data_IF_533198374333
#
_entry.id   IF_533198374333
#
_cell.length_a   1.000
_cell.length_b   1.000
_cell.length_c   1.000
_cell.angle_alpha   90.00
_cell.angle_beta   90.00
_cell.angle_gamma   90.00
#
_symmetry.space_group_name_H-M   'P 1'
#
loop_
_entity.id
_entity.type
_entity.pdbx_description
1 polymer ?
#
# COMPACT_ATOMS: atom_id res chain seq x y z
N UNK A 1 -3.63 13.66 5.94
CA UNK A 1 -3.03 11.79 5.76
C UNK A 1 -2.05 11.90 4.64
N UNK A 2 -0.45 11.43 4.76
CA UNK A 2 0.18 11.13 4.06
C UNK A 2 0.39 10.33 3.45
N UNK A 3 0.36 9.66 1.92
CA UNK A 3 0.34 8.85 1.64
C UNK A 3 1.46 8.36 0.54
N UNK A 4 1.55 7.09 0.41
CA UNK A 4 2.37 6.68 -0.59
C UNK A 4 2.11 5.95 -1.72
N UNK A 5 2.23 6.51 -3.14
CA UNK A 5 1.67 5.68 -4.13
C UNK A 5 2.41 5.22 -5.05
N UNK A 6 1.75 3.98 -4.88
CA UNK A 6 2.64 3.27 -6.06
C UNK A 6 1.74 2.55 -7.16
N UNK A 7 2.40 2.99 -8.05
CA UNK A 7 1.98 3.47 -9.79
C UNK A 7 1.39 4.42 -10.02
N UNK A 8 1.71 5.06 -10.93
CA UNK A 8 1.95 6.55 -11.51
C UNK A 8 0.88 6.47 -13.05
N UNK A 9 0.67 5.70 -12.97
CA UNK A 9 -0.41 5.13 -15.01
C UNK A 9 -1.62 6.07 -14.45
N UNK A 10 -2.64 5.74 -15.26
CA UNK A 10 -4.06 6.88 -15.52
C UNK A 10 -4.57 6.55 -13.81
N UNK A 11 -4.43 5.95 -12.90
CA UNK A 11 -5.20 5.62 -12.04
C UNK A 11 -5.03 6.49 -10.95
N UNK A 12 -3.79 6.56 -10.93
CA UNK A 12 -2.69 6.91 -9.95
C UNK A 12 -2.72 8.33 -10.36
N UNK A 13 -2.97 9.24 -10.94
CA UNK A 13 -3.36 10.41 -11.53
C UNK A 13 -4.05 10.91 -10.77
N UNK A 14 -5.42 9.86 -11.07
CA UNK A 14 -6.60 10.77 -10.73
C UNK A 14 -6.43 10.48 -8.87
N UNK A 15 -5.65 9.15 -8.30
CA UNK A 15 -5.78 8.99 -6.63
C UNK A 15 -5.17 11.07 -6.48
N UNK A 16 -3.99 10.52 -7.28
CA UNK A 16 -3.20 12.09 -6.26
C UNK A 16 -4.19 13.13 -6.51
N UNK A 17 -5.04 13.50 -7.61
CA UNK A 17 -5.75 14.63 -7.81
C UNK A 17 -7.01 14.41 -6.74
N UNK A 18 -7.27 13.65 -6.39
CA UNK A 18 -8.84 13.19 -5.26
C UNK A 18 -7.96 13.55 -4.26
N UNK A 19 -6.81 13.16 -3.66
CA UNK A 19 -6.13 13.21 -2.24
C UNK A 19 -5.80 14.63 -2.41
N UNK A 20 -5.46 15.37 -3.05
CA UNK A 20 -4.91 16.62 -3.15
C UNK A 20 -6.25 17.37 -2.89
N UNK A 21 -7.20 17.51 -3.21
CA UNK A 21 -8.51 18.06 -3.42
C UNK A 21 -9.02 17.91 -1.79
N UNK A 22 -8.66 16.60 -1.33
CA UNK A 22 -9.66 16.25 -0.14
C UNK A 22 -8.86 17.07 1.00
N UNK A 23 -7.51 17.42 0.98
CA UNK A 23 -6.84 18.25 1.78
C UNK A 23 -5.45 16.79 2.39
N UNK A 24 -5.34 16.01 1.90
CA UNK A 24 -4.28 14.64 1.91
C UNK A 24 -3.48 15.13 0.90
N UNK A 25 -2.03 14.42 1.46
CA UNK A 25 -0.51 14.75 0.96
C UNK A 25 -0.14 13.18 0.21
N UNK A 26 -0.15 13.53 -1.42
CA UNK A 26 0.97 12.61 -1.80
C UNK A 26 2.48 12.98 -1.59
N UNK A 27 2.60 12.28 -0.80
CA UNK A 27 4.67 12.71 -0.14
C UNK A 27 5.14 11.92 -1.25
N UNK A 28 4.64 11.07 -2.24
CA UNK A 28 5.56 10.26 -2.89
C UNK A 28 5.20 9.45 -3.69
N UNK A 29 5.04 9.08 -5.30
CA UNK A 29 4.52 8.81 -6.21
C UNK A 29 5.46 7.93 -7.15
N UNK A 30 5.74 6.73 -6.96
CA UNK A 30 6.35 5.46 -7.81
C UNK A 30 5.97 4.68 -8.78
N UNK A 31 6.80 4.68 -9.61
CA UNK A 31 6.37 3.54 -10.48
C UNK A 31 7.52 2.41 -10.76
N UNK A 32 7.75 1.73 -11.78
CA UNK A 32 8.19 1.13 -11.85
C UNK A 32 10.03 1.59 -12.32
N UNK A 33 9.67 2.70 -12.56
CA UNK A 33 11.70 3.13 -12.62
C UNK A 33 11.97 3.33 -11.51
N UNK A 34 11.24 4.14 -11.07
CA UNK A 34 11.73 3.86 -9.63
C UNK A 34 11.65 3.44 -8.27
N UNK A 35 11.34 2.23 -8.50
CA UNK A 35 10.14 1.41 -7.82
C UNK A 35 11.52 1.05 -6.34
N UNK A 36 12.68 0.88 -7.31
CA UNK A 36 14.04 0.33 -6.20
C UNK A 36 14.21 0.95 -5.32
N UNK A 37 13.59 2.45 -5.27
CA UNK A 37 14.07 3.03 -4.12
C UNK A 37 13.19 2.98 -2.73
N UNK A 38 12.41 2.22 -2.77
CA UNK A 38 11.05 1.73 -1.62
C UNK A 38 11.98 1.16 -1.01
N UNK A 39 13.14 -0.02 -1.21
CA UNK A 39 13.78 -0.47 -0.38
C UNK A 39 14.88 0.44 0.61
N UNK A 40 14.97 1.53 0.78
CA UNK A 40 16.03 2.12 0.94
C UNK A 40 15.02 3.36 1.63
N UNK A 41 13.88 3.69 2.00
CA UNK A 41 12.94 4.48 2.54
C UNK A 41 12.31 4.13 3.84
N UNK A 42 12.78 5.20 4.30
CA UNK A 42 11.66 4.92 5.95
C UNK A 42 10.23 4.94 5.47
N UNK A 43 9.86 5.18 6.84
CA UNK A 43 8.43 5.43 6.98
C UNK A 43 7.97 6.86 7.09
N UNK A 44 7.48 7.46 6.27
CA UNK A 44 7.05 8.45 5.66
C UNK A 44 5.84 8.61 5.62
N UNK A 45 5.28 7.91 5.08
CA UNK A 45 3.84 7.82 4.99
C UNK A 45 3.09 7.31 5.94
N UNK A 46 1.14 7.71 5.74
CA UNK A 46 0.45 6.74 6.97
C UNK A 46 -0.18 5.87 6.12
N UNK A 47 -0.08 5.60 5.02
CA UNK A 47 -0.80 4.64 4.28
C UNK A 47 0.19 4.46 2.92
N UNK A 48 0.37 3.34 2.60
CA UNK A 48 0.34 3.01 1.06
C UNK A 48 -0.69 2.51 -0.10
N UNK A 49 -1.11 3.06 -1.18
CA UNK A 49 -1.86 3.08 -2.16
C UNK A 49 -1.21 2.11 -3.26
N UNK A 50 -1.15 1.37 -3.52
CA UNK A 50 -0.88 0.37 -4.59
C UNK A 50 -1.83 0.12 -5.79
N UNK A 51 -1.73 0.65 -6.91
CA UNK A 51 -2.15 0.22 -8.22
C UNK A 51 -1.62 0.10 -9.10
N UNK A 52 -0.51 -0.64 -9.03
CA UNK A 52 0.78 -0.75 -10.05
C UNK A 52 0.20 -2.03 -10.54
N UNK A 53 1.35 -3.04 -10.74
CA UNK A 53 1.04 -4.99 -10.97
C UNK A 53 1.87 -5.93 -10.27
N UNK A 54 1.65 -6.80 -10.18
CA UNK A 54 2.22 -7.84 -9.39
C UNK A 54 3.78 -8.07 -9.28
N UNK A 55 4.61 -7.25 -10.80
CA UNK A 55 5.84 -7.00 -10.33
C UNK A 55 6.70 -6.38 -9.00
N UNK A 56 5.89 -5.54 -8.65
CA UNK A 56 5.84 -4.77 -7.66
C UNK A 56 5.71 -5.13 -6.03
N UNK A 57 5.08 -6.09 -6.11
CA UNK A 57 4.97 -7.12 -5.30
C UNK A 57 6.00 -7.05 -4.12
N UNK A 58 6.84 -7.77 -4.47
CA UNK A 58 7.72 -8.33 -3.63
C UNK A 58 8.96 -6.60 -2.94
N UNK A 59 8.93 -5.89 -3.40
CA UNK A 59 9.30 -4.36 -2.84
C UNK A 59 8.21 -3.92 -2.02
N UNK A 60 7.11 -3.57 -2.56
CA UNK A 60 5.96 -3.32 -1.25
C UNK A 60 5.79 -4.50 -0.32
N UNK A 61 6.08 -5.72 -0.57
CA UNK A 61 6.12 -6.39 0.86
C UNK A 61 7.15 -6.13 1.45
N UNK A 62 8.21 -6.45 1.19
CA UNK A 62 9.49 -6.03 2.25
C UNK A 62 9.03 -4.64 3.00
N UNK A 63 8.68 -3.62 2.12
CA UNK A 63 8.44 -2.11 2.73
C UNK A 63 7.85 -2.09 3.84
N UNK A 64 6.04 -2.84 3.60
CA UNK A 64 5.38 -2.79 4.61
C UNK A 64 5.82 -3.71 5.91
N UNK A 65 6.23 -5.18 5.74
CA UNK A 65 7.17 -5.54 6.63
C UNK A 65 7.99 -4.81 7.84
N UNK A 66 8.70 -4.19 6.97
CA UNK A 66 9.83 -3.26 7.55
C UNK A 66 9.23 -1.66 8.22
N UNK A 67 8.09 -1.30 7.74
CA UNK A 67 7.77 -0.10 8.28
C UNK A 67 6.39 -0.30 8.93
N UNK A 68 5.91 -1.36 8.81
CA UNK A 68 4.23 -1.40 9.28
C UNK A 68 3.31 -0.30 8.72
N UNK A 69 3.97 -0.17 7.41
CA UNK A 69 2.42 0.86 6.96
C UNK A 69 1.53 0.48 6.10
N UNK A 70 0.03 1.04 6.55
CA UNK A 70 -1.35 -0.13 6.10
C UNK A 70 -0.75 0.37 4.73
N UNK A 71 -0.88 -1.14 3.92
CA UNK A 71 -1.29 -1.12 2.36
C UNK A 71 -2.79 -0.76 2.31
N UNK A 72 -3.29 -0.35 1.63
CA UNK A 72 -4.23 -0.81 0.45
C UNK A 72 -4.07 -1.01 -1.44
N UNK A 73 -4.16 -1.93 -1.43
CA UNK A 73 -4.11 -2.74 -3.15
C UNK A 73 -4.99 -2.90 -4.13
N UNK A 74 -4.75 -2.15 -5.30
CA UNK A 74 -5.83 -2.24 -6.27
C UNK A 74 -5.37 -2.98 -7.36
N UNK A 75 -4.22 -3.68 -7.18
CA UNK A 75 -3.37 -4.15 -8.18
C UNK A 75 -3.94 -5.35 -8.45
N UNK A 76 -4.29 -5.56 -9.59
CA UNK A 76 -4.72 -7.00 -10.12
C UNK A 76 -3.83 -8.21 -10.67
N UNK A 77 -4.63 -9.42 -10.90
CA UNK A 77 -3.64 -10.64 -11.60
C UNK A 77 -2.17 -11.13 -10.74
N UNK A 78 -2.23 -10.92 -9.65
CA UNK A 78 -1.63 -11.78 -8.39
C UNK A 78 -1.34 -12.75 -8.91
N UNK A 79 0.14 -14.15 -8.85
CA UNK A 79 -0.61 -15.60 -8.78
C UNK A 79 -1.05 -15.80 -6.93
N UNK A 80 -1.27 -17.10 -6.97
CA UNK A 80 -1.75 -17.60 -5.97
C UNK A 80 -0.92 -16.87 -4.88
N UNK A 81 0.75 -17.39 -4.75
CA UNK A 81 1.62 -17.42 -3.70
C UNK A 81 1.69 -16.05 -3.71
N UNK A 82 1.72 -14.92 -4.38
CA UNK A 82 1.45 -13.57 -4.29
C UNK A 82 0.44 -13.27 -2.93
N UNK A 83 -0.87 -14.09 -3.75
CA UNK A 83 -2.06 -13.72 -2.77
C UNK A 83 -1.77 -13.95 -1.46
N UNK A 84 -1.20 -15.13 -1.48
CA UNK A 84 -0.98 -16.01 -0.23
C UNK A 84 -0.17 -15.08 1.00
N UNK A 85 1.14 -14.42 0.29
CA UNK A 85 1.99 -13.76 1.01
C UNK A 85 0.99 -12.32 1.63
N UNK A 86 0.25 -11.87 0.75
CA UNK A 86 -0.35 -10.52 0.31
C UNK A 86 -1.21 -10.83 1.67
N UNK A 87 -2.26 -12.08 2.14
CA UNK A 87 -2.63 -12.60 3.04
C UNK A 87 -1.72 -12.13 4.51
N UNK A 88 -0.60 -12.90 4.41
CA UNK A 88 0.20 -12.96 5.42
C UNK A 88 0.40 -11.51 5.71
N UNK A 89 0.46 -10.70 5.30
CA UNK A 89 0.79 -9.23 5.81
C UNK A 89 -0.60 -8.87 6.75
N UNK A 90 -1.41 -9.28 6.45
CA UNK A 90 -2.42 -9.49 7.21
C UNK A 90 -2.58 -9.35 8.29
N UNK A 91 -1.81 -10.49 9.21
CA UNK A 91 -1.82 -11.08 10.10
C UNK A 91 -3.19 -11.67 10.23
N UNK A 92 -3.15 -11.05 11.94
CA UNK A 92 -4.72 -11.73 12.57
C UNK A 92 -5.90 -10.44 12.25
N UNK A 93 -5.27 -9.58 10.95
CA UNK A 93 -6.48 -8.33 10.54
C UNK A 93 -7.36 -9.33 9.68
N UNK A 94 -7.00 -9.96 8.91
CA UNK A 94 -7.96 -10.92 8.22
C UNK A 94 -9.14 -11.53 9.01
N UNK A 95 -9.61 -11.37 9.96
CA UNK A 95 -10.85 -11.85 10.86
C UNK A 95 -11.42 -10.79 10.93
N UNK A 96 -11.55 -9.32 10.63
CA UNK A 96 -11.89 -8.13 10.96
C UNK A 96 -11.95 -7.19 9.96
N UNK A 97 -13.35 -7.27 9.98
CA UNK A 97 -13.80 -5.83 8.98
C UNK A 97 -12.91 -4.75 8.54
N UNK A 98 -12.61 -4.63 7.10
CA UNK A 98 -12.29 -3.15 6.97
C UNK A 98 -11.92 -2.12 7.93
N UNK A 99 -11.09 -1.66 7.85
CA UNK A 99 -11.82 -0.04 9.39
C UNK A 99 -12.14 -0.05 10.05
N UNK A 100 -12.43 -1.42 11.55
CA UNK A 100 -12.43 -1.82 12.11
C UNK A 100 -10.98 -2.16 13.18
N UNK A 101 -10.07 -2.57 12.50
CA UNK A 101 -8.69 -2.84 12.90
C UNK A 101 -7.89 -1.91 14.04
N UNK A 102 -8.06 -0.48 13.99
CA UNK A 102 -7.70 0.28 14.37
C UNK A 102 -8.49 0.41 15.61
N UNK A 103 -9.35 -0.41 16.01
CA UNK A 103 -9.74 0.18 17.03
C UNK A 103 -9.16 -0.03 18.70
N UNK A 104 -8.14 -1.30 18.65
CA UNK A 104 -7.19 -1.87 19.34
C UNK A 104 -6.43 -0.99 19.97
N UNK A 105 -5.85 0.07 18.97
CA UNK A 105 -4.73 1.59 19.12
C UNK A 105 -3.79 0.69 18.44
N UNK A 106 -3.74 -0.73 17.68
CA UNK A 106 -2.00 -0.75 17.19
C UNK A 106 -2.22 -0.56 15.79
N UNK A 107 -0.80 -0.15 15.97
CA UNK A 107 -0.50 0.02 14.28
C UNK A 107 -0.47 -1.57 13.54
N UNK A 108 -1.30 -1.95 13.35
CA UNK A 108 -1.49 -2.77 12.31
C UNK A 108 -1.86 -2.87 10.82
N UNK A 109 -1.11 -3.13 9.70
CA UNK A 109 -0.85 -3.61 8.34
C UNK A 109 -2.18 -3.96 7.72
N UNK A 110 -2.97 -3.18 7.45
CA UNK A 110 -4.62 -3.32 6.66
C UNK A 110 -4.43 -3.48 5.16
N UNK A 111 -4.65 -4.26 4.79
CA UNK A 111 -4.62 -4.51 3.02
C UNK A 111 -5.50 -4.72 2.38
N UNK A 112 -6.35 -3.73 1.49
CA UNK A 112 -7.41 -4.31 1.05
C UNK A 112 -7.01 -4.77 -0.71
N UNK A 113 -7.62 -5.31 -1.34
CA UNK A 113 -7.30 -5.94 -2.21
C UNK A 113 -8.79 -5.99 -3.57
N UNK A 114 -8.66 -4.67 -4.13
CA UNK A 114 -9.77 -4.69 -5.49
C UNK A 114 -10.00 -5.82 -6.52
#
# INVERSE_FOLDING_TARGET
MNILLIGYGRMGKLIEQTAQAAGDRVVCAMDLDNLDQLAAMDKTADVILDFSNPSAFALVEAYVRRTGTPLLSGTTGYSADQLARLRALLGNVDKRPLGVGADDGRAVPAVLTA
#
